data_IF_235072545134
#
_entry.id   IF_235072545134
#
_cell.length_a   1.000
_cell.length_b   1.000
_cell.length_c   1.000
_cell.angle_alpha   90.00
_cell.angle_beta   90.00
_cell.angle_gamma   90.00
#
_symmetry.space_group_name_H-M   'P 1'
#
loop_
_entity.id
_entity.type
_entity.pdbx_description
1 polymer ?
#
# COMPACT_ATOMS: atom_id res chain seq x y z
N UNK A 1 0.72 -22.76 -49.81
CA UNK A 1 -0.62 -22.65 -49.64
C UNK A 1 -0.73 -21.41 -48.61
N UNK A 2 0.17 -21.00 -47.35
CA UNK A 2 0.24 -19.44 -46.49
C UNK A 2 1.31 -18.72 -47.33
N UNK A 3 2.56 -19.60 -47.89
CA UNK A 3 3.21 -18.01 -48.95
C UNK A 3 2.47 -17.98 -50.01
N UNK A 4 1.47 -18.63 -50.37
CA UNK A 4 0.89 -18.21 -51.94
C UNK A 4 -0.59 -16.91 -51.72
N UNK A 5 -0.84 -17.10 -50.24
CA UNK A 5 -1.27 -15.56 -49.74
C UNK A 5 -1.28 -14.91 -49.25
N UNK A 6 0.25 -14.61 -48.88
CA UNK A 6 1.14 -13.40 -48.69
C UNK A 6 1.48 -12.59 -50.04
N UNK A 7 1.27 -13.73 -51.14
CA UNK A 7 2.12 -13.09 -52.22
C UNK A 7 1.16 -11.97 -52.98
N UNK A 8 -0.35 -11.84 -52.30
CA UNK A 8 -1.05 -11.04 -52.58
C UNK A 8 -1.24 -9.85 -52.12
N UNK A 9 -0.27 -9.52 -51.07
CA UNK A 9 -0.15 -8.45 -50.81
C UNK A 9 1.19 -7.60 -51.56
N UNK A 10 1.29 -6.92 -52.36
CA UNK A 10 2.22 -6.20 -53.16
C UNK A 10 3.07 -4.77 -52.99
N UNK A 11 2.49 -4.12 -51.63
CA UNK A 11 2.79 -3.67 -50.72
C UNK A 11 2.85 -3.81 -49.23
N UNK A 12 4.31 -3.60 -48.43
CA UNK A 12 4.29 -3.82 -47.39
C UNK A 12 3.40 -3.18 -46.02
N UNK A 13 2.74 -2.38 -46.30
CA UNK A 13 1.18 -1.72 -45.41
C UNK A 13 0.10 -2.59 -45.56
N UNK A 14 -0.14 -2.95 -46.59
CA UNK A 14 -1.77 -3.62 -47.03
C UNK A 14 -2.07 -4.96 -45.96
N UNK A 15 -1.34 -5.63 -45.48
CA UNK A 15 -0.91 -6.74 -44.79
C UNK A 15 -1.55 -6.41 -43.85
N UNK A 16 -0.74 -5.49 -42.92
CA UNK A 16 -0.49 -4.89 -41.61
C UNK A 16 -2.01 -4.07 -41.49
N UNK A 17 -2.56 -3.52 -42.46
CA UNK A 17 -4.16 -3.21 -42.21
C UNK A 17 -5.00 -4.02 -42.59
N UNK A 18 -4.83 -4.87 -43.14
CA UNK A 18 -5.60 -6.38 -42.87
C UNK A 18 -5.55 -7.12 -41.65
N UNK A 19 -4.88 -7.14 -40.94
CA UNK A 19 -4.55 -8.07 -39.84
C UNK A 19 -5.10 -6.82 -38.59
N UNK A 20 -5.13 -5.78 -38.89
CA UNK A 20 -5.32 -4.45 -37.91
C UNK A 20 -6.83 -4.44 -37.98
N UNK A 21 -7.56 -4.39 -38.98
CA UNK A 21 -8.51 -5.01 -39.22
C UNK A 21 -9.55 -6.11 -38.71
N UNK A 22 -8.51 -7.12 -38.55
CA UNK A 22 -9.07 -8.24 -38.08
C UNK A 22 -8.72 -8.36 -36.61
N UNK A 23 -8.35 -7.54 -36.04
CA UNK A 23 -8.09 -7.28 -34.43
C UNK A 23 -9.25 -6.75 -34.13
N UNK A 24 -9.55 -5.21 -34.73
CA UNK A 24 -10.76 -4.80 -34.15
C UNK A 24 -11.93 -5.35 -34.43
N UNK A 25 -11.85 -6.55 -35.54
CA UNK A 25 -13.20 -7.24 -35.43
C UNK A 25 -13.33 -8.31 -34.22
N UNK A 26 -12.11 -8.87 -33.69
CA UNK A 26 -11.80 -9.25 -32.64
C UNK A 26 -12.31 -8.79 -31.37
N UNK A 27 -12.00 -7.78 -31.01
CA UNK A 27 -12.35 -6.75 -30.05
C UNK A 27 -13.91 -6.28 -30.08
N UNK A 28 -14.15 -6.18 -31.11
CA UNK A 28 -15.72 -6.09 -31.40
C UNK A 28 -16.74 -7.01 -30.80
N UNK A 29 -16.29 -8.70 -31.33
CA UNK A 29 -16.78 -9.25 -31.00
C UNK A 29 -16.65 -10.35 -29.55
N UNK A 30 -15.48 -9.85 -29.49
CA UNK A 30 -14.91 -10.05 -27.62
C UNK A 30 -15.96 -9.26 -26.62
N UNK A 31 -16.11 -8.16 -26.91
CA UNK A 31 -16.17 -6.62 -26.15
C UNK A 31 -15.08 -7.01 -25.70
N UNK A 32 -13.69 -6.91 -25.49
CA UNK A 32 -12.66 -6.62 -24.83
C UNK A 32 -12.34 -5.88 -25.47
N UNK A 33 -11.76 -4.94 -24.72
CA UNK A 33 -10.44 -3.87 -24.79
C UNK A 33 -8.87 -4.81 -25.30
N UNK A 34 -7.91 -3.86 -25.90
CA UNK A 34 -6.64 -4.01 -26.02
C UNK A 34 -6.02 -4.69 -24.55
N UNK A 35 -6.63 -3.77 -23.59
CA UNK A 35 -5.81 -3.82 -22.43
C UNK A 35 -6.56 -5.06 -21.83
N UNK A 36 -7.26 -5.79 -22.37
CA UNK A 36 -7.96 -7.52 -21.69
C UNK A 36 -7.52 -8.44 -22.42
N UNK A 37 -7.65 -8.08 -23.95
CA UNK A 37 -7.45 -9.10 -24.55
C UNK A 37 -6.07 -9.85 -24.79
N UNK A 38 -4.83 -8.77 -24.69
CA UNK A 38 -3.13 -8.91 -24.76
C UNK A 38 -2.94 -9.80 -23.60
N UNK A 39 -3.17 -9.55 -22.13
CA UNK A 39 -3.25 -10.70 -21.03
C UNK A 39 -3.59 -11.86 -21.18
N UNK A 40 -5.23 -11.93 -21.64
CA UNK A 40 -5.52 -13.14 -21.86
C UNK A 40 -4.91 -13.99 -23.08
N UNK A 41 -4.73 -13.62 -23.83
CA UNK A 41 -4.12 -14.43 -24.88
C UNK A 41 -2.50 -14.44 -24.85
N UNK A 42 -1.94 -13.93 -23.78
CA UNK A 42 -0.74 -13.85 -23.77
C UNK A 42 0.08 -13.29 -24.38
N UNK A 43 -0.45 -11.87 -24.84
CA UNK A 43 0.54 -10.80 -25.94
C UNK A 43 0.53 -9.88 -25.10
N UNK A 44 1.66 -9.19 -25.35
CA UNK A 44 2.34 -8.05 -24.67
C UNK A 44 1.22 -6.59 -25.15
N UNK A 45 0.79 -6.30 -24.60
CA UNK A 45 -0.37 -5.25 -24.73
C UNK A 45 0.12 -3.98 -25.81
N UNK A 46 1.05 -3.57 -25.75
CA UNK A 46 2.16 -3.10 -26.35
C UNK A 46 2.05 -3.30 -27.76
N UNK A 47 2.57 -4.45 -28.17
CA UNK A 47 2.39 -5.18 -29.02
C UNK A 47 1.20 -5.34 -29.69
N UNK A 48 0.45 -5.73 -29.33
CA UNK A 48 -0.98 -5.88 -29.87
C UNK A 48 -1.54 -4.16 -30.06
N UNK A 49 -1.41 -3.43 -29.43
CA UNK A 49 -1.81 -2.26 -29.77
C UNK A 49 -1.09 -2.12 -30.91
N UNK A 50 -0.03 -2.09 -31.36
CA UNK A 50 0.95 -1.97 -32.34
C UNK A 50 0.30 -2.27 -33.42
N UNK A 51 0.09 -3.93 -33.32
CA UNK A 51 -0.71 -4.71 -34.67
C UNK A 51 -2.38 -4.04 -34.87
N UNK A 52 -2.96 -3.35 -33.56
CA UNK A 52 -4.67 -2.83 -33.89
C UNK A 52 -4.18 -1.81 -34.81
N UNK A 53 -3.26 -0.74 -34.68
CA UNK A 53 -3.18 0.52 -34.95
C UNK A 53 -2.49 0.14 -36.75
N UNK A 54 -2.02 -1.06 -36.61
CA UNK A 54 -1.16 -1.52 -38.18
C UNK A 54 0.42 -0.72 -38.31
N UNK A 55 0.97 -0.22 -37.11
CA UNK A 55 2.27 0.16 -37.00
C UNK A 55 3.20 -0.76 -36.87
N UNK A 56 2.89 -2.01 -36.44
CA UNK A 56 4.03 -3.02 -36.40
C UNK A 56 3.30 -4.71 -36.94
N UNK A 57 4.37 -5.04 -37.65
CA UNK A 57 4.02 -6.35 -38.34
C UNK A 57 3.68 -7.08 -37.32
N UNK A 58 2.60 -7.85 -37.21
CA UNK A 58 1.96 -8.63 -36.37
C UNK A 58 3.47 -10.51 -36.38
N UNK A 59 3.60 -11.00 -35.62
CA UNK A 59 4.57 -12.20 -35.27
C UNK A 59 3.37 -13.44 -35.43
N UNK A 60 3.69 -14.25 -36.09
CA UNK A 60 2.82 -16.06 -36.60
C UNK A 60 2.65 -15.94 -35.15
N UNK A 61 3.59 -16.06 -33.97
CA UNK A 61 3.33 -16.25 -32.60
C UNK A 61 1.68 -15.59 -32.05
N UNK A 62 1.73 -14.69 -32.07
CA UNK A 62 1.06 -13.47 -31.77
C UNK A 62 -0.27 -14.15 -32.42
N UNK A 63 -0.22 -14.41 -33.80
CA UNK A 63 -1.41 -14.92 -34.54
C UNK A 63 -1.90 -16.26 -33.83
N UNK A 64 -0.85 -17.67 -33.37
CA UNK A 64 -1.39 -18.51 -33.29
C UNK A 64 -2.00 -18.30 -31.77
N UNK A 65 -1.57 -17.14 -31.11
CA UNK A 65 -2.01 -17.08 -29.46
C UNK A 65 -3.35 -16.58 -29.60
N UNK A 66 -3.94 -16.02 -30.23
CA UNK A 66 -5.36 -14.74 -30.86
C UNK A 66 -6.36 -16.05 -31.33
N UNK A 67 -5.42 -17.05 -32.12
CA UNK A 67 -6.36 -18.35 -32.44
C UNK A 67 -6.93 -18.97 -31.50
N UNK A 68 -5.52 -19.67 -30.75
CA UNK A 68 -5.84 -20.75 -29.67
C UNK A 68 -6.83 -20.00 -28.78
N UNK A 69 -6.82 -18.33 -28.54
CA UNK A 69 -7.95 -17.55 -27.67
C UNK A 69 -9.02 -18.11 -27.83
N UNK A 70 -9.01 -17.58 -29.89
CA UNK A 70 -10.49 -17.74 -29.79
C UNK A 70 -11.16 -19.38 -30.47
N UNK A 71 -10.20 -20.23 -30.52
CA UNK A 71 -10.40 -21.58 -30.74
C UNK A 71 -10.63 -21.78 -32.63
N UNK A 72 -9.93 -21.01 -33.11
CA UNK A 72 -9.80 -20.22 -34.10
C UNK A 72 -8.93 -21.35 -34.67
N UNK A 73 -8.93 -21.69 -36.57
CA UNK A 73 -7.61 -22.36 -37.01
C UNK A 73 -7.21 -20.62 -37.70
N UNK A 74 -6.08 -20.93 -38.20
CA UNK A 74 -5.13 -19.94 -38.97
C UNK A 74 -5.71 -19.62 -39.78
N UNK A 75 -6.06 -20.71 -41.01
CA UNK A 75 -6.61 -20.42 -42.12
C UNK A 75 -8.08 -19.09 -42.08
N UNK A 76 -8.94 -19.00 -40.89
CA UNK A 76 -10.35 -18.33 -40.39
C UNK A 76 -9.50 -17.23 -40.12
N UNK A 77 -8.27 -16.93 -39.17
CA UNK A 77 -7.81 -15.82 -38.95
C UNK A 77 -7.18 -15.46 -40.01
N UNK A 78 -6.81 -15.81 -41.23
CA UNK A 78 -5.93 -15.26 -42.51
C UNK A 78 -6.99 -15.06 -43.56
N UNK A 79 -8.49 -15.58 -43.42
CA UNK A 79 -9.41 -14.85 -44.69
C UNK A 79 -9.82 -13.74 -44.24
N UNK A 80 -9.04 -13.07 -44.80
CA UNK A 80 -9.59 -11.39 -44.37
C UNK A 80 -10.64 -10.71 -45.22
N UNK A 81 -11.36 -11.74 -46.65
CA UNK A 81 -12.07 -11.27 -46.73
C UNK A 81 -13.86 -11.81 -46.29
N UNK A 82 -13.37 -12.97 -45.33
CA UNK A 82 -14.86 -13.38 -44.73
C UNK A 82 -14.56 -12.34 -43.19
N UNK A 83 -15.92 -12.66 -42.58
CA UNK A 83 -15.98 -11.83 -41.55
C UNK A 83 -16.54 -13.05 -40.77
N UNK A 84 -15.15 -13.15 -39.33
CA UNK A 84 -15.29 -14.10 -38.14
C UNK A 84 -17.03 -14.26 -37.88
N UNK A 85 -17.32 -15.18 -37.96
CA UNK A 85 -19.19 -15.79 -37.64
C UNK A 85 -19.29 -15.41 -36.20
N UNK A 86 -20.31 -15.52 -35.77
CA UNK A 86 -20.57 -15.23 -34.23
C UNK A 86 -20.64 -16.38 -33.54
N UNK A 87 -20.37 -17.18 -34.17
CA UNK A 87 -20.46 -18.94 -33.73
C UNK A 87 -18.94 -19.45 -32.69
N UNK A 88 -17.76 -18.43 -32.90
CA UNK A 88 -17.14 -18.29 -32.13
C UNK A 88 -17.51 -18.83 -30.31
N UNK A 89 -17.60 -19.84 -29.74
CA UNK A 89 -18.43 -19.98 -28.36
C UNK A 89 -17.44 -18.52 -27.58
N UNK A 90 -18.11 -17.51 -27.71
CA UNK A 90 -17.57 -16.43 -26.94
C UNK A 90 -17.85 -16.04 -25.58
N UNK A 91 -19.05 -17.36 -25.13
CA UNK A 91 -19.74 -17.44 -23.66
C UNK A 91 -18.35 -18.03 -22.95
N UNK A 92 -17.60 -18.98 -23.51
CA UNK A 92 -16.66 -19.33 -22.67
C UNK A 92 -15.55 -18.85 -22.22
N UNK A 93 -15.38 -17.78 -23.35
CA UNK A 93 -13.95 -16.92 -23.14
C UNK A 93 -14.40 -15.74 -22.80
N UNK A 94 -15.97 -15.27 -22.21
CA UNK A 94 -15.83 -14.60 -21.80
C UNK A 94 -16.28 -14.66 -20.17
N UNK A 95 -16.07 -15.80 -19.78
CA UNK A 95 -16.66 -16.18 -18.34
C UNK A 95 -15.05 -16.49 -18.00
N UNK A 96 -14.38 -17.31 -18.69
CA UNK A 96 -12.71 -17.05 -18.54
C UNK A 96 -12.16 -15.69 -17.83
N UNK A 97 -12.58 -14.69 -18.81
CA UNK A 97 -11.84 -13.33 -18.79
C UNK A 97 -11.90 -12.62 -17.61
N UNK A 98 -13.60 -12.70 -17.14
CA UNK A 98 -14.37 -12.60 -15.97
C UNK A 98 -13.57 -13.26 -14.52
N UNK A 99 -13.35 -14.57 -14.50
CA UNK A 99 -12.47 -15.00 -13.55
C UNK A 99 -11.29 -14.58 -13.13
N UNK A 100 -10.44 -14.18 -14.71
CA UNK A 100 -8.86 -13.64 -14.50
C UNK A 100 -8.82 -12.63 -13.73
N UNK A 101 -9.76 -11.21 -14.06
CA UNK A 101 -10.18 -9.80 -13.75
C UNK A 101 -10.79 -9.94 -12.31
N UNK A 102 -11.36 -11.46 -11.41
CA UNK A 102 -11.81 -11.31 -10.36
C UNK A 102 -10.48 -11.49 -9.59
N UNK A 103 -9.75 -13.22 -10.04
CA UNK A 103 -8.30 -12.80 -9.18
C UNK A 103 -7.31 -12.26 -9.40
N UNK A 104 -7.13 -10.94 -10.27
CA UNK A 104 -6.26 -10.04 -10.43
C UNK A 104 -6.49 -9.07 -9.11
N UNK A 105 -7.56 -8.74 -9.29
CA UNK A 105 -8.61 -7.51 -8.34
C UNK A 105 -8.65 -8.28 -6.41
N UNK A 106 -8.46 -9.31 -6.60
CA UNK A 106 -8.29 -9.95 -5.12
C UNK A 106 -6.78 -10.02 -4.76
N UNK A 107 -5.93 -10.15 -5.63
CA UNK A 107 -4.35 -9.87 -5.56
C UNK A 107 -3.91 -8.35 -5.59
N UNK A 108 -4.70 -7.13 -6.21
CA UNK A 108 -4.26 -6.22 -5.55
C UNK A 108 -4.56 -5.61 -4.16
N UNK A 109 -5.60 -5.99 -4.01
CA UNK A 109 -6.72 -5.70 -2.67
C UNK A 109 -5.58 -6.40 -1.50
N UNK A 110 -5.24 -7.39 -1.67
CA UNK A 110 -4.18 -7.94 -0.95
C UNK A 110 -3.30 -7.57 -0.30
N UNK A 111 -2.11 -7.16 -2.09
CA UNK A 111 -1.12 -6.06 -1.65
C UNK A 111 -1.10 -4.81 -0.97
N UNK A 112 -2.01 -4.04 -1.30
CA UNK A 112 -2.30 -2.62 -0.83
C UNK A 112 -2.76 -3.07 0.69
N UNK A 113 -3.18 -3.74 1.13
CA UNK A 113 -3.52 -4.04 2.68
C UNK A 113 -2.27 -4.57 3.33
N UNK A 114 -1.61 -5.55 2.50
CA UNK A 114 -0.55 -5.63 3.32
C UNK A 114 0.80 -4.46 3.45
N UNK A 115 0.99 -3.72 2.13
CA UNK A 115 1.83 -2.46 2.16
C UNK A 115 1.67 -1.23 3.19
N UNK A 116 0.03 -1.24 3.46
CA UNK A 116 -0.47 -0.24 4.67
C UNK A 116 -0.43 -0.92 5.88
N UNK A 117 -0.08 -2.40 5.91
CA UNK A 117 -0.19 -2.45 7.65
C UNK A 117 1.78 -3.00 7.21
N UNK A 118 2.36 -2.81 7.04
CA UNK A 118 3.83 -2.57 6.70
C UNK A 118 4.48 -1.40 7.22
N UNK A 119 3.72 -0.37 6.90
CA UNK A 119 4.23 0.94 6.85
C UNK A 119 4.01 1.53 8.29
N UNK A 120 2.45 1.22 8.63
CA UNK A 120 2.05 1.10 10.07
C UNK A 120 3.31 0.03 11.21
N UNK A 121 3.70 -0.79 11.16
CA UNK A 121 4.77 -1.36 11.49
C UNK A 121 5.90 -0.60 11.82
N UNK A 122 6.32 -0.22 10.36
CA UNK A 122 7.69 0.88 10.44
C UNK A 122 7.73 1.85 11.25
N UNK A 123 6.25 2.71 10.96
CA UNK A 123 6.21 4.12 12.18
C UNK A 123 6.16 3.79 12.84
N UNK A 124 5.97 2.80 13.28
CA UNK A 124 5.65 1.91 15.15
C UNK A 124 6.61 2.08 15.47
N UNK A 125 8.06 0.75 15.24
CA UNK A 125 9.03 0.75 15.49
C UNK A 125 10.09 2.23 15.54
N UNK A 126 10.01 3.03 14.09
CA UNK A 126 10.64 3.96 14.35
C UNK A 126 10.24 5.17 15.84
N UNK A 127 9.09 5.27 16.19
CA UNK A 127 8.78 5.97 17.11
C UNK A 127 9.12 5.35 18.54
N UNK A 128 9.43 4.32 18.82
CA UNK A 128 9.16 3.37 19.93
C UNK A 128 11.22 3.63 20.31
N UNK A 129 12.03 3.41 19.35
CA UNK A 129 13.31 3.79 18.78
C UNK A 129 13.55 4.91 19.31
N UNK A 130 13.14 5.84 18.41
CA UNK A 130 13.32 7.73 19.18
C UNK A 130 13.02 7.36 21.02
N UNK A 131 11.73 7.25 21.32
CA UNK A 131 11.56 7.62 22.65
C UNK A 131 12.89 6.57 23.12
N UNK A 132 12.60 5.65 23.07
CA UNK A 132 13.87 4.61 23.75
C UNK A 132 15.71 5.17 23.92
N UNK A 133 15.99 6.16 22.43
CA UNK A 133 16.98 7.05 22.65
C UNK A 133 16.49 8.34 23.61
N UNK A 134 15.58 8.97 23.55
CA UNK A 134 15.39 9.66 24.54
C UNK A 134 15.50 9.33 25.93
N UNK A 135 15.18 8.51 26.13
CA UNK A 135 14.72 8.11 27.53
C UNK A 135 16.57 7.63 28.02
N UNK A 136 16.97 7.16 27.34
CA UNK A 136 18.74 7.06 27.66
C UNK A 136 19.81 7.50 27.20
N UNK A 137 19.24 8.31 26.34
CA UNK A 137 20.33 9.45 25.81
C UNK A 137 20.52 10.77 26.30
N UNK A 138 19.31 11.27 26.86
CA UNK A 138 19.01 12.72 26.93
C UNK A 138 18.61 12.36 28.75
N UNK A 139 18.42 13.97 29.36
CA UNK A 139 18.10 14.34 30.70
C UNK A 139 16.45 14.43 30.78
N UNK A 140 15.57 13.99 29.42
CA UNK A 140 14.34 14.39 29.94
C UNK A 140 13.54 14.26 30.89
N UNK A 141 13.63 12.80 31.53
CA UNK A 141 13.33 12.37 32.50
C UNK A 141 13.52 12.86 33.90
N UNK A 142 14.65 13.75 33.73
CA UNK A 142 15.34 14.54 34.99
C UNK A 142 14.22 15.19 35.82
N UNK A 143 13.22 15.48 35.06
CA UNK A 143 12.23 16.27 35.69
C UNK A 143 10.71 15.46 35.22
N UNK A 144 9.87 15.87 36.37
CA UNK A 144 8.45 15.25 36.15
C UNK A 144 7.76 15.64 34.90
N UNK A 145 7.17 14.90 33.95
CA UNK A 145 6.14 14.85 33.20
C UNK A 145 5.36 14.09 32.80
N UNK A 146 3.70 14.83 32.51
CA UNK A 146 3.11 13.98 32.14
C UNK A 146 2.92 13.58 30.31
N UNK A 147 1.91 12.62 29.96
CA UNK A 147 2.06 12.17 28.81
C UNK A 147 1.69 13.33 27.54
N UNK A 148 0.98 14.54 28.04
CA UNK A 148 0.51 15.20 27.26
C UNK A 148 1.46 16.13 27.06
N UNK A 149 2.34 16.42 28.38
CA UNK A 149 3.36 17.17 28.33
C UNK A 149 4.31 16.67 27.26
N UNK A 150 4.53 15.64 27.21
CA UNK A 150 5.56 14.56 26.56
C UNK A 150 5.21 14.29 24.83
N UNK A 151 3.99 14.54 24.37
CA UNK A 151 3.29 14.51 23.66
C UNK A 151 3.73 15.78 22.63
N UNK A 152 3.81 16.97 23.21
CA UNK A 152 3.64 18.46 23.16
C UNK A 152 5.55 18.55 22.68
N UNK A 153 6.28 18.30 24.13
CA UNK A 153 7.78 18.23 24.15
C UNK A 153 8.13 16.83 22.74
N UNK A 154 7.65 16.24 22.81
CA UNK A 154 8.72 15.21 21.27
C UNK A 154 7.80 16.05 20.41
N UNK A 155 6.74 16.44 19.92
CA UNK A 155 6.40 16.58 18.91
C UNK A 155 7.27 18.21 18.38
N UNK A 156 7.44 18.89 19.46
CA UNK A 156 8.02 20.28 19.27
C UNK A 156 9.58 20.14 19.26
N UNK A 157 10.54 19.48 19.82
CA UNK A 157 11.69 19.34 20.41
C UNK A 157 12.27 18.28 19.49
N UNK A 158 12.00 17.23 19.61
CA UNK A 158 12.44 15.74 18.59
C UNK A 158 11.66 15.49 17.40
N UNK A 159 10.58 16.44 16.70
CA UNK A 159 10.06 15.98 15.75
C UNK A 159 9.12 14.86 15.49
N UNK A 160 8.58 14.18 16.51
CA UNK A 160 8.04 13.20 16.98
C UNK A 160 6.55 13.45 17.30
N UNK A 161 5.73 13.30 16.33
CA UNK A 161 4.21 13.25 16.01
C UNK A 161 3.86 12.21 16.42
N UNK A 162 3.56 11.73 18.06
CA UNK A 162 3.00 10.81 18.87
C UNK A 162 1.76 11.32 19.55
N UNK A 163 1.06 10.31 19.98
CA UNK A 163 0.17 10.26 20.64
C UNK A 163 0.20 9.78 21.78
N UNK A 164 0.00 10.38 23.17
CA UNK A 164 0.05 10.40 24.69
C UNK A 164 -0.32 8.81 24.85
N UNK A 165 -1.32 7.95 24.63
CA UNK A 165 -0.93 6.53 24.36
C UNK A 165 -0.20 5.48 23.98
N UNK A 166 0.25 6.34 22.78
CA UNK A 166 1.36 5.43 22.33
C UNK A 166 2.65 5.55 23.12
N UNK A 167 2.98 7.05 23.58
CA UNK A 167 3.96 7.39 24.28
C UNK A 167 3.52 6.08 25.87
N UNK A 168 2.78 6.53 26.37
CA UNK A 168 2.63 4.95 27.62
C UNK A 168 2.62 4.15 27.20
N UNK A 169 2.53 3.40 26.21
CA UNK A 169 2.86 2.35 25.95
C UNK A 169 4.02 2.02 25.75
N UNK A 170 4.92 2.63 25.25
CA UNK A 170 6.11 2.63 24.85
C UNK A 170 7.33 2.44 26.69
N UNK A 171 6.47 3.53 27.29
CA UNK A 171 7.03 4.12 28.84
C UNK A 171 7.13 2.36 29.17
N UNK A 172 5.56 1.94 29.29
CA UNK A 172 5.63 0.94 30.39
C UNK A 172 6.60 0.01 30.13
N UNK A 173 7.02 -0.52 29.46
CA UNK A 173 8.68 -1.42 29.35
C UNK A 173 9.73 -0.83 30.07
N UNK A 174 10.14 0.53 29.97
CA UNK A 174 11.25 1.20 31.31
C UNK A 174 10.27 1.46 32.49
N UNK A 175 9.58 1.67 33.14
CA UNK A 175 8.48 1.54 34.18
C UNK A 175 9.16 -0.03 35.15
N UNK A 176 8.68 -0.66 34.35
CA UNK A 176 8.81 -1.99 34.55
C UNK A 176 10.14 -2.24 34.45
N UNK A 177 11.36 -1.71 33.92
CA UNK A 177 12.61 -2.42 34.07
C UNK A 177 13.61 -1.76 35.00
N UNK A 178 12.75 -0.58 35.69
CA UNK A 178 12.88 0.36 36.94
C UNK A 178 13.78 1.79 36.20
N UNK A 179 13.65 2.15 35.41
CA UNK A 179 14.40 3.10 34.58
C UNK A 179 13.81 4.24 34.64
N UNK A 180 12.33 3.96 34.71
CA UNK A 180 11.68 5.50 34.85
C UNK A 180 10.63 5.12 36.24
N UNK A 181 10.07 5.55 37.02
CA UNK A 181 9.30 5.42 37.58
C UNK A 181 8.17 6.33 37.48
N UNK A 182 6.85 5.96 37.51
CA UNK A 182 5.95 6.19 37.23
C UNK A 182 4.85 7.00 38.39
N UNK A 183 4.27 7.94 38.78
CA UNK A 183 3.89 8.10 40.08
C UNK A 183 2.20 8.76 39.43
N UNK A 184 0.96 8.76 40.51
CA UNK A 184 -0.01 9.29 40.40
C UNK A 184 -0.55 10.50 40.85
N UNK A 185 -1.11 11.61 39.76
CA UNK A 185 -1.12 13.18 40.44
C UNK A 185 -2.39 12.68 40.97
N UNK A 186 -2.38 13.60 42.08
CA UNK A 186 -3.82 13.90 43.15
C UNK A 186 -4.40 14.46 42.03
N UNK A 187 -5.73 14.22 42.22
CA UNK A 187 -7.41 14.64 41.66
C UNK A 187 -6.99 16.74 41.07
N UNK A 188 -6.69 17.17 41.98
CA UNK A 188 -6.53 18.94 41.46
C UNK A 188 -5.71 19.08 40.91
N UNK A 189 -4.67 18.15 40.17
CA UNK A 189 -3.66 18.33 39.13
C UNK A 189 -3.99 17.06 37.64
N UNK A 190 -5.16 16.79 37.74
CA UNK A 190 -5.79 16.24 36.65
C UNK A 190 -5.27 17.21 35.39
N UNK A 191 -4.74 16.43 33.97
CA UNK A 191 -5.35 17.56 33.06
C UNK A 191 -6.00 17.15 32.09
N UNK A 192 -7.13 18.34 32.13
CA UNK A 192 -8.46 17.60 31.61
C UNK A 192 -9.52 18.96 31.51
N UNK A 193 -10.11 18.98 30.47
CA UNK A 193 -11.12 19.95 30.52
C UNK A 193 -11.99 19.21 30.96
N UNK A 194 -12.89 19.76 32.44
CA UNK A 194 -13.89 19.11 32.56
C UNK A 194 -14.42 17.65 33.88
N UNK A 195 -13.79 17.26 33.25
CA UNK A 195 -13.38 15.83 34.64
C UNK A 195 -12.16 15.38 34.90
N UNK A 196 -12.06 15.31 36.49
CA UNK A 196 -10.35 15.20 36.24
C UNK A 196 -9.86 13.85 36.03
N UNK A 197 -9.51 13.60 34.89
CA UNK A 197 -8.87 11.65 34.79
C UNK A 197 -7.48 12.17 35.75
N UNK A 198 -7.22 10.44 36.07
CA UNK A 198 -6.07 10.51 37.13
C UNK A 198 -4.87 10.41 35.98
N UNK A 199 -4.36 11.23 35.91
CA UNK A 199 -2.97 11.31 35.63
C UNK A 199 -1.60 11.32 35.80
N UNK A 200 -0.60 11.07 34.96
CA UNK A 200 0.59 10.10 35.79
C UNK A 200 1.63 10.55 35.08
N UNK A 201 2.46 10.86 36.30
CA UNK A 201 3.53 11.58 35.55
C UNK A 201 5.34 10.53 35.82
N UNK A 202 5.98 10.97 35.09
CA UNK A 202 6.90 10.25 34.20
C UNK A 202 7.96 10.84 34.74
N UNK A 203 9.13 9.98 35.25
CA UNK A 203 10.44 10.53 35.62
C UNK A 203 11.80 9.40 36.44
N UNK A 204 12.74 10.05 36.04
CA UNK A 204 14.09 8.92 36.59
C UNK A 204 14.77 8.65 37.86
N UNK A 205 15.02 10.12 38.54
CA UNK A 205 15.73 9.50 40.20
C UNK A 205 14.79 10.75 41.26
N UNK A 206 14.41 9.80 41.70
CA UNK A 206 13.40 10.77 43.19
C UNK A 206 14.83 11.54 44.13
N UNK A 207 16.32 11.21 43.74
CA UNK A 207 16.89 11.89 44.66
C UNK A 207 17.32 12.78 44.17
N UNK A 208 17.22 13.43 42.60
CA UNK A 208 17.43 14.76 42.05
C UNK A 208 16.03 15.39 42.52
N UNK A 209 15.09 14.81 42.58
CA UNK A 209 14.08 15.92 42.89
C UNK A 209 13.86 16.11 43.97
N UNK A 210 14.07 15.28 44.77
CA UNK A 210 14.00 15.72 46.76
C UNK A 210 15.27 16.94 46.69
N UNK A 211 16.13 16.61 46.68
CA UNK A 211 17.09 18.24 46.54
C UNK A 211 16.86 19.26 46.05
N UNK A 212 16.22 19.37 45.31
CA UNK A 212 15.78 20.67 44.72
C UNK A 212 14.18 20.59 44.29
N UNK A 213 13.74 21.05 44.92
CA UNK A 213 11.96 20.54 44.97
C UNK A 213 11.13 21.86 44.20
N UNK A 214 11.55 23.10 43.96
CA UNK A 214 11.29 23.89 43.05
C UNK A 214 11.64 23.69 41.82
N UNK A 215 12.01 22.77 41.15
CA UNK A 215 12.26 22.40 40.08
C UNK A 215 11.24 21.67 39.45
N UNK A 216 10.05 21.24 40.38
CA UNK A 216 9.01 21.03 39.70
C UNK A 216 7.87 21.97 39.62
N UNK A 217 8.31 22.64 38.69
CA UNK A 217 7.17 23.91 38.17
C UNK A 217 5.84 23.60 37.54
N UNK A 218 4.75 23.45 38.66
CA UNK A 218 3.49 23.26 38.40
C UNK A 218 3.05 22.15 38.99
N UNK A 219 4.38 21.50 40.18
CA UNK A 219 3.87 19.84 40.74
C UNK A 219 4.09 20.03 42.03
N UNK A 220 3.12 21.20 42.97
CA UNK A 220 3.87 21.39 44.26
C UNK A 220 3.70 20.26 45.43
N UNK A 221 2.54 19.45 45.03
CA UNK A 221 1.83 18.54 45.12
C UNK A 221 3.31 17.28 45.52
N UNK A 222 3.63 17.39 44.42
CA UNK A 222 4.71 15.58 43.91
C UNK A 222 5.65 15.80 45.85
N UNK A 223 5.94 16.49 46.30
CA UNK A 223 6.67 16.82 47.44
C UNK A 223 6.10 16.45 48.63
N UNK A 224 4.83 16.42 49.18
CA UNK A 224 4.43 16.08 50.38
C UNK A 224 3.98 14.37 49.96
N UNK A 225 3.80 13.56 49.03
CA UNK A 225 3.20 12.38 48.41
C UNK A 225 4.59 11.67 48.65
N UNK A 226 5.84 12.14 48.45
CA UNK A 226 7.12 10.85 48.41
C UNK A 226 8.03 10.51 49.89
N UNK A 227 7.64 11.85 50.83
CA UNK A 227 8.07 11.83 52.29
C UNK A 227 7.16 11.29 53.40
N UNK A 228 6.35 10.43 52.88
CA UNK A 228 5.03 10.05 53.14
C UNK A 228 5.28 8.15 53.74
#
# INVERSE_FOLDING_TARGET
>A
MVKDYIKRFTKKNELSKAVSRRIHEILRLTKLSVQELGPIAGINTRSLEGYAKGTTPITLEAIIRICAFLAIDLTTFCDFNRKLSGQVELSAIGQAAEQEKRKQAATIAKKESSLASQEKFEKAKKHRDQISLIVSSTDYFQRPRTLFQMAVDFARDYGIDVTPERIQMVLQRYVGDGIIKKHQAPWDYGVGLGKPKRTWVYFQDETALLADPERLQGYNWFRNSIIA
#
